data_IF_378414041523
#
_entry.id   IF_378414041523
#
_cell.length_a   1.000
_cell.length_b   1.000
_cell.length_c   1.000
_cell.angle_alpha   90.00
_cell.angle_beta   90.00
_cell.angle_gamma   90.00
#
_symmetry.space_group_name_H-M   'P 1'
#
loop_
_entity.id
_entity.type
_entity.pdbx_description
1 polymer ?
#
# COMPACT_ATOMS: atom_id res chain seq x y z
N UNK A 1 -9.20 -19.43 21.50
CA UNK A 1 -8.50 -18.09 21.89
C UNK A 1 -7.92 -17.47 20.57
N UNK A 2 -8.24 -16.57 19.92
CA UNK A 2 -8.20 -15.77 18.70
C UNK A 2 -6.69 -15.15 19.19
N UNK A 3 -5.85 -15.52 19.20
CA UNK A 3 -4.52 -15.44 18.49
C UNK A 3 -4.57 -13.50 17.75
N UNK A 4 -4.54 -12.59 18.11
CA UNK A 4 -4.34 -11.55 17.71
C UNK A 4 -2.81 -11.24 17.38
N UNK A 5 -2.23 -11.61 16.73
CA UNK A 5 -0.86 -11.69 16.36
C UNK A 5 -0.99 -10.32 15.17
N UNK A 6 -1.15 -9.11 15.70
CA UNK A 6 -0.84 -8.12 15.34
C UNK A 6 0.64 -7.89 15.18
N UNK A 7 1.19 -8.12 13.61
CA UNK A 7 2.26 -7.97 13.29
C UNK A 7 1.95 -6.47 13.24
N UNK A 8 3.24 -5.59 13.97
CA UNK A 8 3.44 -4.50 13.95
C UNK A 8 4.09 -4.02 12.87
N UNK A 9 4.14 -2.99 12.38
CA UNK A 9 4.97 -2.11 11.19
C UNK A 9 6.48 -2.05 11.11
N UNK A 10 7.11 -2.50 10.83
CA UNK A 10 8.46 -2.22 10.88
C UNK A 10 9.21 -1.03 10.60
N UNK A 11 8.46 -0.21 9.76
CA UNK A 11 8.44 1.20 9.98
C UNK A 11 7.73 1.85 10.02
N UNK A 12 7.80 3.52 11.00
CA UNK A 12 7.01 4.48 11.32
C UNK A 12 6.52 5.07 9.58
N UNK A 13 5.27 4.60 9.77
CA UNK A 13 4.13 5.62 8.75
C UNK A 13 4.53 6.84 8.42
N UNK A 14 4.53 7.73 9.50
CA UNK A 14 4.92 8.83 9.39
C UNK A 14 5.97 9.58 8.71
N UNK A 15 7.46 8.85 9.01
CA UNK A 15 8.53 9.04 8.19
C UNK A 15 8.77 8.91 6.93
N UNK A 16 8.04 7.47 6.88
CA UNK A 16 8.09 7.69 5.03
C UNK A 16 6.83 9.06 4.39
N UNK A 17 5.62 8.70 5.04
CA UNK A 17 5.29 9.65 4.45
C UNK A 17 5.52 10.88 4.43
N UNK A 18 6.09 12.02 5.41
CA UNK A 18 7.01 12.72 5.45
C UNK A 18 8.18 13.13 4.67
N UNK A 19 8.64 11.77 4.43
CA UNK A 19 9.73 11.35 3.56
C UNK A 19 9.40 11.91 1.98
N UNK A 20 8.36 11.70 1.98
CA UNK A 20 7.55 12.02 0.08
C UNK A 20 7.59 12.95 0.02
N UNK A 21 7.38 14.07 0.73
CA UNK A 21 6.83 15.36 0.86
C UNK A 21 8.51 15.88 0.43
N UNK A 22 9.74 15.98 1.05
CA UNK A 22 11.14 16.20 1.28
C UNK A 22 11.92 15.48 1.00
N UNK A 23 12.13 14.44 0.22
CA UNK A 23 13.19 13.79 0.00
C UNK A 23 12.98 12.73 -1.28
N UNK A 24 14.16 12.47 -1.62
CA UNK A 24 14.11 11.91 -2.89
C UNK A 24 13.76 9.99 -2.33
N UNK A 25 12.77 9.88 -3.03
CA UNK A 25 12.05 8.35 -3.15
C UNK A 25 12.66 7.78 -4.30
N UNK A 26 12.65 6.37 -4.35
CA UNK A 26 12.77 5.61 -5.73
C UNK A 26 11.45 4.74 -5.54
N UNK A 27 11.16 5.09 -6.49
CA UNK A 27 9.53 4.45 -6.98
C UNK A 27 10.31 3.09 -8.40
N UNK A 28 9.53 2.40 -7.54
CA UNK A 28 9.93 1.07 -8.72
C UNK A 28 8.82 0.94 -9.99
N UNK A 29 9.57 0.60 -11.06
CA UNK A 29 8.87 1.37 -12.59
C UNK A 29 7.26 0.53 -12.36
N UNK A 30 7.38 -0.37 -11.90
CA UNK A 30 5.76 -1.55 -12.15
C UNK A 30 4.71 -0.63 -10.95
N UNK A 31 5.40 0.14 -9.71
CA UNK A 31 4.80 0.63 -8.77
C UNK A 31 3.98 1.95 -9.76
N UNK A 32 4.86 2.51 -10.42
CA UNK A 32 4.19 3.75 -11.12
C UNK A 32 3.37 3.37 -12.41
N UNK A 33 3.18 2.12 -13.32
CA UNK A 33 2.70 1.96 -14.56
C UNK A 33 1.33 1.42 -13.67
N UNK A 34 1.09 0.67 -12.35
CA UNK A 34 -0.07 0.65 -11.95
C UNK A 34 -0.72 1.64 -11.14
N UNK A 35 0.31 2.52 -10.33
CA UNK A 35 0.10 3.74 -9.80
C UNK A 35 -1.52 4.91 -11.57
N UNK A 36 -0.18 4.77 -12.58
CA UNK A 36 -1.04 5.47 -13.72
C UNK A 36 -2.20 4.75 -13.97
N UNK A 37 -2.06 3.40 -14.08
CA UNK A 37 -3.37 2.58 -14.16
C UNK A 37 -4.56 2.98 -13.73
N UNK A 38 -4.32 2.57 -12.38
CA UNK A 38 -5.50 2.73 -11.42
C UNK A 38 -5.88 3.83 -11.11
N UNK A 39 -4.82 4.52 -10.56
CA UNK A 39 -5.15 6.19 -9.79
C UNK A 39 -4.82 7.24 -11.02
N UNK A 40 -4.55 7.31 -12.36
CA UNK A 40 -4.53 7.92 -13.31
C UNK A 40 -3.42 8.95 -12.76
N UNK A 41 -2.26 8.49 -11.53
CA UNK A 41 -1.10 8.96 -11.54
C UNK A 41 -0.23 9.02 -12.16
N UNK A 42 0.32 9.64 -13.40
CA UNK A 42 1.20 9.72 -14.27
C UNK A 42 2.86 9.65 -13.82
N UNK A 43 2.73 10.77 -12.85
CA UNK A 43 4.49 10.71 -12.34
C UNK A 43 5.17 10.20 -11.23
N UNK A 44 6.11 10.17 -10.80
CA UNK A 44 7.04 10.04 -9.76
C UNK A 44 6.52 11.16 -9.33
N UNK A 45 6.45 12.47 -9.41
CA UNK A 45 6.31 13.31 -8.76
C UNK A 45 4.75 13.79 -7.91
N UNK A 46 3.90 13.47 -8.89
CA UNK A 46 2.36 13.49 -8.73
C UNK A 46 2.28 12.55 -7.43
N UNK A 47 2.87 10.93 -8.02
CA UNK A 47 2.81 9.83 -6.93
C UNK A 47 3.27 9.96 -5.57
N UNK A 48 4.19 11.16 -5.65
CA UNK A 48 4.46 11.37 -3.63
C UNK A 48 3.88 12.92 -3.20
N UNK A 49 3.51 13.46 -3.76
CA UNK A 49 2.82 14.42 -3.79
C UNK A 49 1.29 13.75 -2.95
N UNK A 50 0.58 13.35 -3.65
CA UNK A 50 -0.51 11.92 -3.58
C UNK A 50 -0.19 11.53 -2.11
N UNK A 51 0.97 10.74 -1.57
CA UNK A 51 0.75 9.94 -0.50
C UNK A 51 0.67 11.12 0.59
N UNK A 52 2.30 12.33 0.32
CA UNK A 52 2.65 12.91 1.25
C UNK A 52 1.37 13.94 1.77
N UNK A 53 0.21 14.12 1.34
CA UNK A 53 -0.56 15.08 1.31
C UNK A 53 -2.19 14.29 1.69
N UNK A 54 -2.02 13.18 1.78
CA UNK A 54 -3.28 12.49 2.24
C UNK A 54 -3.96 11.88 1.23
N UNK A 55 -3.24 11.66 -0.08
CA UNK A 55 -3.80 10.77 -0.99
C UNK A 55 -4.45 9.63 -0.69
N UNK A 56 -3.86 8.44 0.21
CA UNK A 56 -3.43 7.40 0.78
C UNK A 56 -4.64 7.76 2.38
N UNK A 57 -6.01 7.62 2.06
CA UNK A 57 -6.99 7.50 3.79
C UNK A 57 -7.22 6.76 4.02
N UNK A 58 -7.02 6.98 5.30
CA UNK A 58 -7.44 5.26 6.14
C UNK A 58 -6.71 4.26 6.02
N UNK A 59 -5.47 4.69 6.10
CA UNK A 59 -4.34 3.36 6.12
C UNK A 59 -3.94 2.54 6.85
N UNK A 60 -4.55 1.65 6.36
CA UNK A 60 -4.47 -0.02 7.00
C UNK A 60 -3.48 -1.12 6.88
N UNK A 61 -2.35 -0.65 8.26
CA UNK A 61 -1.55 -1.77 7.96
C UNK A 61 -1.76 -3.61 7.95
N UNK A 62 -1.39 -3.72 6.98
CA UNK A 62 -1.09 -5.65 6.17
C UNK A 62 0.08 -6.42 6.75
N UNK A 63 1.04 -6.10 6.45
CA UNK A 63 2.01 -6.99 7.23
C UNK A 63 3.41 -6.57 6.93
N UNK A 64 4.38 -7.13 7.46
CA UNK A 64 6.05 -6.78 7.50
C UNK A 64 6.54 -8.10 7.14
N UNK A 65 7.46 -7.92 5.96
CA UNK A 65 8.03 -8.98 5.45
C UNK A 65 9.11 -9.19 4.98
N UNK A 66 10.05 -9.72 4.84
CA UNK A 66 11.36 -9.77 4.44
C UNK A 66 11.41 -9.43 2.93
N UNK A 67 11.89 -9.47 1.90
CA UNK A 67 12.03 -9.01 0.42
C UNK A 67 12.55 -10.50 -0.09
N UNK A 68 11.33 -10.61 -0.19
CA UNK A 68 11.87 -11.85 -1.31
C UNK A 68 12.81 -11.98 -2.36
N UNK A 69 12.39 -10.98 -3.51
CA UNK A 69 13.58 -10.70 -4.05
C UNK A 69 14.37 -9.76 -4.12
N UNK A 70 14.95 -9.83 -2.59
CA UNK A 70 16.12 -9.07 -2.41
C UNK A 70 17.30 -9.21 -3.57
N UNK A 71 18.24 -8.58 -4.26
CA UNK A 71 18.91 -8.74 -4.95
C UNK A 71 20.25 -9.24 -4.12
N UNK A 72 20.30 -7.83 -2.60
CA UNK A 72 21.26 -8.25 -1.56
C UNK A 72 20.65 -9.40 -0.79
N UNK A 73 21.10 -10.52 -0.92
CA UNK A 73 21.52 -11.75 -0.31
C UNK A 73 21.36 -11.66 1.25
N UNK A 74 22.48 -10.79 1.07
CA UNK A 74 23.35 -10.65 2.40
C UNK A 74 22.73 -9.78 3.43
N UNK A 75 21.61 -8.60 3.02
CA UNK A 75 21.43 -7.46 3.71
C UNK A 75 19.50 -7.63 3.41
N UNK A 76 19.47 -8.72 4.64
CA UNK A 76 17.80 -8.75 4.56
C UNK A 76 17.08 -7.23 4.57
N UNK A 77 16.17 -7.00 4.08
CA UNK A 77 15.09 -5.74 4.30
C UNK A 77 13.66 -6.09 4.16
N UNK A 78 12.98 -5.57 5.40
CA UNK A 78 11.83 -5.42 5.50
C UNK A 78 11.05 -4.73 4.65
N UNK A 79 9.69 -5.34 4.24
CA UNK A 79 8.71 -4.51 3.55
C UNK A 79 7.66 -4.48 4.14
N UNK A 80 7.02 -3.11 4.31
CA UNK A 80 5.94 -3.16 4.90
C UNK A 80 4.84 -2.49 3.94
N UNK A 81 3.24 -3.68 4.20
CA UNK A 81 2.33 -3.41 3.31
C UNK A 81 1.15 -2.83 3.87
N UNK A 82 0.88 -1.57 3.32
CA UNK A 82 -0.56 -0.98 3.73
C UNK A 82 -1.69 -1.16 2.75
N UNK A 83 -2.83 -1.09 2.95
CA UNK A 83 -4.03 -1.18 2.11
C UNK A 83 -4.36 0.52 2.87
N UNK A 84 -5.28 1.45 1.92
CA UNK A 84 -5.72 2.54 1.87
C UNK A 84 -7.14 2.87 0.94
N UNK A 85 -7.42 3.99 1.47
CA UNK A 85 -8.79 4.35 0.31
C UNK A 85 -8.56 5.66 -0.35
N UNK A 86 -8.90 5.85 -1.42
CA UNK A 86 -8.88 7.15 -1.67
C UNK A 86 -10.40 7.24 -2.95
N UNK A 87 -11.14 8.06 -3.41
CA UNK A 87 -12.25 8.39 -4.15
C UNK A 87 -12.77 7.08 -4.61
N UNK A 88 -13.53 6.62 -3.19
CA UNK A 88 -13.96 5.19 -3.36
C UNK A 88 -13.75 4.23 -4.16
N UNK A 89 -11.71 4.31 -4.28
CA UNK A 89 -11.16 2.96 -4.62
C UNK A 89 -10.46 2.52 -3.39
N UNK A 90 -10.08 1.01 -3.55
CA UNK A 90 -8.81 0.80 -2.51
C UNK A 90 -7.90 0.54 -3.28
N UNK A 91 -6.94 0.95 -2.20
CA UNK A 91 -5.15 0.85 -2.61
C UNK A 91 -4.41 0.08 -2.08
N UNK A 92 -3.18 -0.12 -2.40
CA UNK A 92 -2.00 -0.78 -1.89
C UNK A 92 -0.97 -0.56 -2.22
N UNK A 93 -0.30 -0.19 -0.74
CA UNK A 93 1.08 0.34 -1.07
C UNK A 93 2.07 -0.19 -0.10
N UNK A 94 3.38 -0.74 -0.89
CA UNK A 94 4.33 -1.67 -0.22
C UNK A 94 5.06 -0.95 -0.51
N UNK A 95 6.26 -0.50 0.61
CA UNK A 95 7.38 0.46 1.03
C UNK A 95 8.85 -0.29 1.74
N UNK A 96 9.76 0.61 1.39
CA UNK A 96 11.08 -0.51 1.95
C UNK A 96 12.20 0.83 2.39
N UNK A 97 12.97 0.51 3.27
CA UNK A 97 13.85 1.51 3.24
C UNK A 97 15.39 1.16 3.06
N UNK A 98 16.08 1.22 2.22
CA UNK A 98 17.40 0.90 1.38
C UNK A 98 18.25 1.32 2.88
N UNK A 99 19.16 0.32 3.01
CA UNK A 99 20.52 0.07 4.31
C UNK A 99 21.11 0.60 3.96
N UNK A 100 22.08 0.43 2.39
CA UNK A 100 23.21 0.98 2.31
C UNK A 100 22.73 2.49 1.82
N UNK A 101 21.96 3.25 1.19
CA UNK A 101 21.84 4.68 1.07
C UNK A 101 20.55 5.35 2.12
N UNK A 102 19.69 4.89 2.75
CA UNK A 102 18.84 5.45 4.01
C UNK A 102 18.09 5.98 2.67
N UNK A 103 17.43 5.32 1.43
CA UNK A 103 16.57 6.52 0.90
C UNK A 103 15.16 5.17 0.70
N UNK A 104 14.22 5.85 0.80
CA UNK A 104 12.78 4.59 0.96
C UNK A 104 12.87 4.80 -0.54
N UNK A 105 12.24 3.41 -0.50
CA UNK A 105 11.86 2.79 -1.78
C UNK A 105 10.90 2.34 -1.69
N UNK A 106 9.34 3.03 -3.11
CA UNK A 106 7.87 2.57 -3.18
C UNK A 106 8.51 0.77 -4.12
N UNK A 107 7.91 0.24 -3.54
CA UNK A 107 7.77 -0.90 -4.40
C UNK A 107 6.90 -1.80 -4.65
N UNK A 108 5.68 -1.45 -4.27
CA UNK A 108 4.17 -1.58 -4.77
C UNK A 108 3.36 -0.35 -4.68
N UNK A 109 2.62 -0.07 -5.40
CA UNK A 109 1.42 0.54 -5.75
C UNK A 109 0.33 0.47 -6.58
N UNK A 110 -0.45 -0.07 -5.86
CA UNK A 110 -2.06 -0.91 -7.23
C UNK A 110 -3.18 -1.19 -6.23
N UNK A 111 -4.46 -1.28 -6.80
CA UNK A 111 -5.42 -1.55 -6.52
C UNK A 111 -5.24 -2.70 -5.02
N UNK A 112 -6.04 -2.14 -4.11
CA UNK A 112 -6.02 -3.77 -2.56
C UNK A 112 -7.07 -4.40 -3.54
N UNK A 113 -6.79 -6.31 -3.41
CA UNK A 113 -7.44 -7.56 -3.47
C UNK A 113 -8.64 -7.87 -2.19
N UNK A 114 -8.06 -6.49 -1.03
CA UNK A 114 -9.48 -6.74 -0.23
C UNK A 114 -10.70 -6.02 -0.89
N UNK A 115 -11.61 -7.23 -0.52
CA UNK A 115 -12.83 -6.85 -0.28
C UNK A 115 -13.66 -5.55 0.37
N UNK A 116 -14.16 -4.87 -0.06
CA UNK A 116 -14.62 -3.64 0.88
C UNK A 116 -15.19 -4.49 1.78
N UNK A 117 -15.68 -3.67 3.09
CA UNK A 117 -16.53 -4.06 3.91
C UNK A 117 -17.95 -4.01 3.24
N UNK A 118 -17.98 -2.73 2.42
CA UNK A 118 -19.57 -2.29 2.05
C UNK A 118 -19.68 -3.94 0.70
N UNK A 119 -18.92 -4.04 0.23
CA UNK A 119 -19.03 -5.34 -0.67
C UNK A 119 -19.39 -6.52 0.22
N UNK A 120 -18.94 -6.66 1.19
CA UNK A 120 -19.73 -7.84 1.85
C UNK A 120 -21.06 -8.04 2.36
N UNK A 121 -21.35 -6.46 3.02
CA UNK A 121 -22.94 -5.85 2.95
C UNK A 121 -23.68 -5.89 2.11
N UNK A 122 -22.83 -5.67 0.90
CA UNK A 122 -24.06 -5.66 -0.18
C UNK A 122 -24.72 -6.79 -1.21
N UNK A 123 -25.90 -7.03 -0.29
CA UNK A 123 -26.50 -8.60 -0.99
C UNK A 123 -28.03 -7.71 -1.52
N UNK A 124 -28.21 -7.46 -2.97
CA UNK A 124 -28.86 -6.68 -3.62
C UNK A 124 -30.41 -8.09 -3.61
N UNK A 125 -29.88 -9.12 -3.10
CA UNK A 125 -31.06 -10.19 -3.68
C UNK A 125 -31.18 -11.19 -2.11
N UNK A 126 -30.94 -11.07 -0.83
CA UNK A 126 -30.47 -11.48 -0.22
C UNK A 126 -32.07 -11.71 0.80
N UNK A 127 -33.22 -11.16 0.02
CA UNK A 127 -34.69 -11.00 0.52
C UNK A 127 -35.47 -11.55 -1.37
N UNK A 128 -34.80 -11.80 -1.81
CA UNK A 128 -35.87 -12.29 -2.96
C UNK A 128 -35.90 -14.12 -2.77
N UNK A 129 -36.86 -14.58 -2.61
CA UNK A 129 -37.26 -15.56 -2.32
C UNK A 129 -37.49 -16.39 -3.63
N UNK A 130 -36.69 -17.07 -4.77
CA UNK A 130 -37.37 -17.39 -5.85
C UNK A 130 -38.48 -18.43 -5.64
N UNK A 131 -39.78 -17.80 -5.84
CA UNK A 131 -40.93 -19.07 -5.59
C UNK A 131 -40.56 -19.54 -6.44
N UNK A 132 -40.50 -21.04 -6.58
CA UNK A 132 -40.51 -21.74 -7.62
C UNK A 132 -41.65 -22.72 -7.90
#
# INVERSE_FOLDING_TARGET
MLENNQNLPYYNIDDFINDCANKKIIVFKKAQEDAKTFFNISTQADLLHFIAYGGCEKLHFINSKLWDKNPGKNNPTMVDGYEFTTNNKNGYIAFMKSKQTGLWIIKSFHEAYSISINDLLYKPFSGLDLED
#
